data_IF_847056905319
#
_entry.id   IF_847056905319
#
_cell.length_a   1.000
_cell.length_b   1.000
_cell.length_c   1.000
_cell.angle_alpha   90.00
_cell.angle_beta   90.00
_cell.angle_gamma   90.00
#
_symmetry.space_group_name_H-M   'P 1'
#
loop_
_entity.id
_entity.type
_entity.pdbx_description
1 polymer ?
#
# COMPACT_ATOMS: atom_id res chain seq x y z
N UNK A 1 -46.58 29.71 25.91
CA UNK A 1 -46.61 28.89 24.44
C UNK A 1 -45.55 29.40 24.10
N UNK A 2 -43.79 29.22 24.15
CA UNK A 2 -43.22 29.54 23.05
C UNK A 2 -43.11 29.29 21.60
N UNK A 3 -43.04 30.20 20.64
CA UNK A 3 -43.24 30.29 19.19
C UNK A 3 -41.65 29.92 18.45
N UNK A 4 -41.76 28.78 18.74
CA UNK A 4 -40.65 27.49 17.96
C UNK A 4 -39.98 28.92 16.53
N UNK A 5 -39.04 29.55 16.10
CA UNK A 5 -39.19 30.02 15.67
C UNK A 5 -38.34 29.45 14.08
N UNK A 6 -38.47 28.91 13.40
CA UNK A 6 -37.50 27.96 12.06
C UNK A 6 -36.88 28.95 11.40
N UNK A 7 -36.10 29.12 11.88
CA UNK A 7 -34.50 29.10 11.35
C UNK A 7 -34.71 29.08 9.76
N UNK A 8 -35.22 29.97 9.03
CA UNK A 8 -34.88 29.91 7.20
C UNK A 8 -33.46 29.42 6.73
N UNK A 9 -33.14 28.37 6.21
CA UNK A 9 -32.00 28.14 5.70
C UNK A 9 -32.03 29.18 4.80
N UNK A 10 -31.14 29.86 4.25
CA UNK A 10 -31.27 30.54 3.11
C UNK A 10 -30.89 29.74 1.88
N UNK A 11 -31.83 29.38 0.94
CA UNK A 11 -31.11 28.25 -0.08
C UNK A 11 -30.21 28.66 -0.65
N UNK A 12 -29.83 30.08 -1.16
CA UNK A 12 -28.83 30.31 -1.96
C UNK A 12 -27.02 29.87 -1.51
N UNK A 13 -27.18 29.53 -0.18
CA UNK A 13 -25.98 28.96 0.77
C UNK A 13 -25.78 27.11 0.66
N UNK A 14 -27.50 26.69 0.73
CA UNK A 14 -27.41 25.17 0.96
C UNK A 14 -27.03 24.72 -0.71
N UNK A 15 -27.15 25.15 -1.57
CA UNK A 15 -26.95 24.57 -2.81
C UNK A 15 -26.00 24.71 -3.26
N UNK A 16 -24.66 25.40 -3.46
CA UNK A 16 -23.47 25.60 -3.24
C UNK A 16 -22.65 24.58 -2.30
N UNK A 17 -23.32 24.13 -0.84
CA UNK A 17 -22.95 23.63 -0.24
C UNK A 17 -23.24 22.10 -0.50
N UNK A 18 -24.65 21.78 -0.65
CA UNK A 18 -24.78 20.51 -1.46
C UNK A 18 -23.77 20.16 -2.55
N UNK A 19 -23.44 20.68 -3.20
CA UNK A 19 -22.63 20.57 -4.53
C UNK A 19 -20.98 20.03 -4.32
N UNK A 20 -20.32 20.87 -3.40
CA UNK A 20 -19.79 20.87 -2.43
C UNK A 20 -19.04 19.78 -2.00
N UNK A 21 -20.26 19.12 -0.99
CA UNK A 21 -20.58 17.63 -0.30
C UNK A 21 -20.64 16.50 -1.55
N UNK A 22 -21.55 16.90 -2.68
CA UNK A 22 -21.26 15.89 -3.65
C UNK A 22 -19.71 15.49 -4.72
N UNK A 23 -19.13 16.43 -5.16
CA UNK A 23 -18.34 16.93 -5.74
C UNK A 23 -17.26 16.26 -4.63
N UNK A 24 -16.90 16.21 -3.47
CA UNK A 24 -16.25 15.49 -2.18
C UNK A 24 -16.40 14.20 -2.28
N UNK A 25 -17.57 13.61 -2.13
CA UNK A 25 -18.48 12.34 -2.19
C UNK A 25 -18.09 11.62 -3.35
N UNK A 26 -18.04 12.35 -4.75
CA UNK A 26 -17.87 11.51 -5.83
C UNK A 26 -16.37 11.55 -5.86
N UNK A 27 -15.27 12.27 -5.50
CA UNK A 27 -13.93 12.82 -5.34
C UNK A 27 -13.23 11.29 -4.45
N UNK A 28 -14.31 11.46 -2.99
CA UNK A 28 -13.62 10.15 -1.98
C UNK A 28 -14.10 8.79 -2.77
N UNK A 29 -15.35 8.46 -3.46
CA UNK A 29 -15.57 7.35 -4.18
C UNK A 29 -14.76 6.80 -5.35
N UNK A 30 -14.30 7.96 -5.71
CA UNK A 30 -13.48 7.52 -7.04
C UNK A 30 -11.65 7.38 -6.39
N UNK A 31 -11.41 7.86 -5.18
CA UNK A 31 -9.93 7.29 -4.80
C UNK A 31 -10.15 5.70 -4.25
N UNK A 32 -11.04 5.60 -3.16
CA UNK A 32 -11.76 4.18 -2.94
C UNK A 32 -11.76 3.60 -4.00
N UNK A 33 -12.42 3.60 -5.46
CA UNK A 33 -12.23 2.55 -6.09
C UNK A 33 -11.37 1.98 -6.91
N UNK A 34 -10.12 3.47 -7.31
CA UNK A 34 -9.19 2.59 -7.64
C UNK A 34 -8.29 1.93 -6.47
N UNK A 35 -8.31 2.34 -5.57
CA UNK A 35 -7.54 1.03 -4.44
C UNK A 35 -7.87 -0.35 -4.71
N UNK A 36 -8.98 -0.54 -4.76
CA UNK A 36 -9.26 -2.29 -4.72
C UNK A 36 -8.93 -2.52 -6.17
N UNK A 37 -8.28 -1.43 -7.00
CA UNK A 37 -7.82 -2.04 -8.63
C UNK A 37 -6.21 -2.50 -8.96
N UNK A 38 -6.54 -3.71 -7.46
CA UNK A 38 -4.88 -3.87 -7.54
C UNK A 38 -3.92 -4.70 -8.85
N UNK A 39 -3.16 -3.81 -9.72
CA UNK A 39 -2.77 -4.62 -10.73
C UNK A 39 -1.22 -6.30 -10.44
N UNK A 40 -2.14 -7.43 -10.59
CA UNK A 40 -1.57 -8.33 -10.78
C UNK A 40 0.39 -8.40 -10.87
N UNK A 41 0.54 -7.71 -11.84
CA UNK A 41 1.65 -7.42 -12.37
C UNK A 41 2.47 -6.21 -11.67
N UNK A 42 3.61 -6.51 -11.31
CA UNK A 42 4.15 -4.93 -10.74
C UNK A 42 4.46 -4.13 -11.99
N UNK A 43 4.62 -2.84 -11.27
CA UNK A 43 4.63 -1.60 -12.29
C UNK A 43 6.00 -1.78 -13.15
N UNK A 44 6.21 -1.63 -14.48
CA UNK A 44 6.92 -1.64 -15.19
C UNK A 44 7.86 -0.46 -15.23
N UNK A 45 9.53 -0.13 -14.58
CA UNK A 45 10.04 0.51 -14.42
C UNK A 45 10.00 2.04 -15.13
N UNK A 46 9.19 2.22 -16.59
CA UNK A 46 9.44 2.95 -17.29
C UNK A 46 8.23 4.52 -17.63
N UNK A 47 7.30 4.34 -16.66
CA UNK A 47 6.94 5.87 -16.13
C UNK A 47 7.86 6.86 -15.38
N UNK A 48 8.50 7.42 -16.56
CA UNK A 48 9.32 8.52 -16.14
C UNK A 48 8.14 9.78 -16.77
N UNK A 49 7.04 9.51 -16.75
CA UNK A 49 6.60 10.71 -17.53
C UNK A 49 5.22 10.73 -17.12
N UNK A 50 4.12 11.03 -16.37
CA UNK A 50 3.04 11.16 -16.42
C UNK A 50 2.61 10.63 -14.72
N UNK A 51 1.49 9.81 -14.99
CA UNK A 51 1.06 9.27 -13.50
C UNK A 51 2.01 7.66 -13.43
N UNK A 52 1.83 7.36 -12.06
CA UNK A 52 2.59 6.02 -12.51
C UNK A 52 1.51 5.55 -11.02
N UNK A 53 0.82 4.07 -11.26
CA UNK A 53 0.27 3.29 -10.55
C UNK A 53 1.62 2.41 -9.73
N UNK A 54 1.70 2.42 -8.01
CA UNK A 54 2.17 1.52 -7.38
C UNK A 54 1.46 0.64 -6.75
N UNK A 55 2.26 -0.26 -5.64
CA UNK A 55 1.42 -1.27 -4.99
C UNK A 55 2.02 -0.92 -3.46
N UNK A 56 1.00 -0.59 -2.69
CA UNK A 56 1.26 -0.13 -1.49
C UNK A 56 0.70 -1.40 -0.61
N UNK A 57 1.47 -1.73 0.51
CA UNK A 57 1.23 -3.15 1.66
C UNK A 57 0.56 -2.83 2.77
N UNK A 58 -0.29 -2.92 3.39
CA UNK A 58 -1.47 -2.14 4.66
C UNK A 58 -1.85 -3.24 5.17
N UNK A 59 -1.58 -2.78 6.71
CA UNK A 59 -2.46 -4.05 7.68
C UNK A 59 -4.16 -4.32 7.68
N UNK A 60 -4.31 -5.86 7.31
CA UNK A 60 -5.52 -6.17 7.32
C UNK A 60 -6.20 -7.31 8.39
N UNK A 61 -6.83 -6.73 9.03
CA UNK A 61 -7.01 -7.91 10.30
C UNK A 61 -6.46 -7.97 11.50
N UNK A 62 -5.38 -7.07 11.50
CA UNK A 62 -4.30 -7.11 12.45
C UNK A 62 -3.43 -7.96 12.47
N UNK A 63 -3.02 -9.22 11.39
CA UNK A 63 -2.55 -10.09 10.97
C UNK A 63 -2.22 -10.39 10.11
N UNK A 64 -2.36 -9.60 8.37
CA UNK A 64 -1.89 -9.93 7.76
C UNK A 64 -1.66 -8.75 6.51
N UNK A 65 -0.80 -8.62 5.37
CA UNK A 65 -0.66 -8.07 4.57
C UNK A 65 -1.97 -7.64 3.56
N UNK A 66 -2.27 -6.41 2.90
CA UNK A 66 -3.47 -6.40 1.96
C UNK A 66 -2.89 -5.30 1.14
N UNK A 67 -2.78 -5.65 -0.48
CA UNK A 67 -2.37 -5.38 -1.35
C UNK A 67 -3.42 -3.75 -1.60
N UNK A 68 -2.71 -2.75 -1.92
CA UNK A 68 -3.51 -1.37 -2.45
C UNK A 68 -2.93 -0.74 -3.27
N UNK A 69 -3.36 -0.35 -4.63
CA UNK A 69 -3.16 0.40 -5.77
C UNK A 69 -3.36 1.96 -5.21
N UNK A 70 -2.36 2.28 -5.61
CA UNK A 70 -1.97 3.83 -5.81
C UNK A 70 -1.63 5.07 -7.58
N UNK A 71 -2.39 5.85 -7.44
CA UNK A 71 -1.86 6.43 -8.52
C UNK A 71 -0.76 7.57 -7.89
N UNK A 72 0.28 7.53 -7.98
CA UNK A 72 1.39 8.76 -7.63
C UNK A 72 2.27 9.21 -8.92
N UNK A 73 2.61 10.51 -8.97
CA UNK A 73 2.82 11.42 -9.62
C UNK A 73 4.30 10.81 -10.32
N UNK A 74 4.74 10.88 -11.59
CA UNK A 74 6.08 10.72 -12.09
C UNK A 74 7.29 11.20 -11.09
N UNK A 75 7.97 10.82 -11.09
CA UNK A 75 9.77 10.88 -10.04
C UNK A 75 10.95 11.42 -11.29
N UNK A 76 11.90 11.79 -10.95
CA UNK A 76 13.04 11.75 -11.59
C UNK A 76 13.58 11.64 -11.97
N UNK A 77 14.57 10.74 -10.56
CA UNK A 77 14.95 9.78 -10.43
C UNK A 77 14.89 8.67 -9.56
N UNK A 78 15.53 7.53 -9.67
CA UNK A 78 14.94 6.27 -8.52
C UNK A 78 14.79 6.70 -7.05
N UNK A 79 15.09 7.16 -6.17
CA UNK A 79 15.81 7.70 -4.98
C UNK A 79 14.37 8.54 -4.72
N UNK A 80 14.34 9.79 -5.78
CA UNK A 80 12.64 10.57 -5.47
C UNK A 80 11.70 9.49 -5.77
N UNK A 81 11.90 9.01 -6.49
CA UNK A 81 10.35 7.58 -6.81
C UNK A 81 10.38 7.09 -5.37
N UNK A 82 10.98 6.58 -4.67
CA UNK A 82 11.33 5.48 -3.73
C UNK A 82 10.88 6.52 -2.27
N UNK A 83 11.30 7.52 -2.29
CA UNK A 83 11.32 8.38 -1.24
C UNK A 83 9.42 8.79 -1.84
N UNK A 84 9.01 9.19 -2.27
CA UNK A 84 7.23 9.51 -2.71
C UNK A 84 6.85 8.05 -2.78
N UNK A 85 6.66 6.94 -2.70
CA UNK A 85 6.90 5.55 -2.42
C UNK A 85 6.30 5.10 -1.05
N UNK A 86 7.42 5.86 -0.37
CA UNK A 86 7.34 5.39 1.19
C UNK A 86 6.98 6.59 1.98
N UNK A 87 6.56 7.54 1.16
CA UNK A 87 5.71 8.52 1.55
C UNK A 87 4.21 8.19 1.82
N UNK A 88 3.88 7.44 0.84
CA UNK A 88 2.55 7.41 0.53
C UNK A 88 1.69 6.53 1.38
N UNK A 89 2.91 5.31 1.22
CA UNK A 89 2.70 4.34 2.85
C UNK A 89 2.61 4.83 3.98
N UNK A 90 3.48 6.08 4.01
CA UNK A 90 3.51 6.80 5.79
C UNK A 90 2.26 7.59 6.08
N UNK A 91 1.69 8.03 4.67
CA UNK A 91 0.08 8.47 4.16
C UNK A 91 -1.28 7.81 4.50
N UNK A 92 -0.89 6.43 4.95
CA UNK A 92 -2.11 5.37 5.13
C UNK A 92 -2.30 4.42 4.22
N UNK A 93 -3.31 3.48 4.28
CA UNK A 93 -4.47 3.14 3.17
C UNK A 93 -5.44 4.10 2.60
N UNK A 94 -6.29 4.18 1.72
CA UNK A 94 -7.43 4.29 1.28
C UNK A 94 -8.68 3.50 1.67
N UNK A 95 -9.35 3.59 2.79
CA UNK A 95 -10.71 2.47 3.00
C UNK A 95 -10.57 1.87 4.29
N UNK A 96 -10.45 0.30 4.40
CA UNK A 96 -10.80 -0.35 5.94
C UNK A 96 -9.98 -1.21 6.10
N UNK A 97 -8.71 -0.95 5.11
CA UNK A 97 -7.13 -1.25 5.85
C UNK A 97 -6.30 -0.30 6.77
N UNK A 98 -5.82 -0.96 8.17
CA UNK A 98 -5.22 -0.43 8.87
C UNK A 98 -3.59 0.30 8.30
N UNK A 99 -3.36 1.08 9.57
CA UNK A 99 -1.85 1.68 9.22
C UNK A 99 -0.87 0.77 9.58
N UNK A 100 0.14 0.22 8.74
CA UNK A 100 1.55 -0.27 8.98
C UNK A 100 2.54 0.35 9.54
N UNK A 101 2.94 1.50 9.17
CA UNK A 101 3.96 2.23 10.34
C UNK A 101 3.14 3.11 11.11
N UNK A 102 3.95 3.68 11.74
CA UNK A 102 3.14 4.38 13.02
C UNK A 102 3.23 6.18 12.50
N UNK A 103 2.27 6.43 12.98
CA UNK A 103 1.91 7.98 12.56
C UNK A 103 3.21 9.02 12.42
N UNK A 104 3.46 9.55 11.98
CA UNK A 104 4.94 10.83 12.17
C UNK A 104 6.02 9.81 11.73
N UNK A 105 6.07 8.90 10.91
CA UNK A 105 7.86 8.27 10.71
C UNK A 105 7.68 8.97 9.65
N UNK A 106 9.28 9.37 9.95
CA UNK A 106 10.49 10.02 8.33
C UNK A 106 10.93 9.26 8.05
N UNK A 107 11.16 9.24 6.82
CA UNK A 107 12.29 8.65 5.80
C UNK A 107 13.07 9.84 5.67
N UNK A 108 13.87 9.83 6.44
CA UNK A 108 15.59 10.64 6.67
C UNK A 108 16.38 10.18 5.26
N UNK A 109 16.78 9.37 4.64
CA UNK A 109 17.33 8.92 3.52
C UNK A 109 16.82 7.59 2.89
N UNK A 110 17.37 7.63 1.37
CA UNK A 110 17.30 6.46 0.86
C UNK A 110 18.47 6.22 -0.45
N UNK A 111 18.87 5.17 -0.52
CA UNK A 111 20.02 4.54 -1.28
C UNK A 111 20.13 3.66 -2.11
N UNK A 112 20.03 3.55 -2.78
CA UNK A 112 20.66 2.17 -4.01
C UNK A 112 22.14 1.28 -4.23
N UNK A 113 22.53 0.48 -3.99
CA UNK A 113 23.18 -0.36 -4.32
C UNK A 113 23.09 -1.88 -4.60
N UNK A 114 23.21 -1.68 -6.08
CA UNK A 114 23.00 -2.81 -7.10
C UNK A 114 21.71 -3.32 -6.45
N UNK A 115 21.74 -4.09 -6.17
CA UNK A 115 19.99 -5.01 -6.48
C UNK A 115 19.45 -4.67 -4.54
N UNK A 116 20.91 -3.86 -3.96
CA UNK A 116 20.17 -2.96 -2.23
C UNK A 116 19.47 -2.36 -1.87
N UNK A 117 18.39 -2.19 -1.41
CA UNK A 117 18.66 -0.48 -1.47
C UNK A 117 18.33 -0.43 0.41
N UNK A 118 18.89 0.64 0.79
CA UNK A 118 18.85 0.84 2.10
C UNK A 118 17.83 2.28 2.22
N UNK A 119 17.08 1.94 3.40
CA UNK A 119 15.76 3.03 3.77
C UNK A 119 16.27 3.17 5.42
N UNK A 120 16.89 4.61 5.73
CA UNK A 120 17.09 5.73 6.54
C UNK A 120 15.48 6.08 7.15
N UNK A 121 15.24 5.87 8.17
CA UNK A 121 14.16 5.71 8.79
C UNK A 121 14.71 6.83 10.44
N UNK A 122 13.16 7.84 10.86
CA UNK A 122 14.06 8.79 12.15
C UNK A 122 13.37 7.51 13.29
N UNK A 123 13.89 8.11 14.29
CA UNK A 123 13.57 7.27 15.55
C UNK A 123 12.06 6.74 16.07
N UNK A 124 11.05 7.99 15.05
CA UNK A 124 9.96 8.04 15.44
C UNK A 124 8.72 6.51 14.74
N UNK A 125 9.79 6.21 14.12
CA UNK A 125 9.43 4.84 13.88
C UNK A 125 9.41 3.80 14.64
N UNK A 126 10.21 3.69 15.47
CA UNK A 126 10.62 2.72 16.86
C UNK A 126 10.02 2.86 17.54
N UNK A 127 10.05 4.17 18.18
CA UNK A 127 9.28 4.87 19.27
C UNK A 127 7.41 5.18 19.27
N UNK A 128 7.26 4.90 17.69
CA UNK A 128 5.56 4.82 17.61
C UNK A 128 5.48 3.34 17.26
N UNK A 129 6.12 2.26 17.11
CA UNK A 129 5.26 0.72 16.87
C UNK A 129 4.75 0.40 18.15
N UNK A 130 3.42 -0.13 17.34
CA UNK A 130 2.75 -0.76 18.72
C UNK A 130 3.90 -1.99 19.37
N UNK A 131 3.20 -2.58 20.60
CA UNK A 131 3.56 -3.11 20.86
C UNK A 131 3.53 -4.62 20.39
N UNK A 132 4.96 -5.47 20.55
CA UNK A 132 4.75 -7.39 19.90
C UNK A 132 4.98 -6.94 18.53
N UNK A 133 6.12 -8.55 18.82
CA UNK A 133 6.56 -9.07 17.63
C UNK A 133 5.44 -9.24 16.41
N UNK A 134 4.55 -9.36 16.38
CA UNK A 134 3.40 -8.87 15.15
C UNK A 134 3.29 -7.81 14.25
N UNK A 135 3.37 -6.91 15.38
CA UNK A 135 3.08 -5.45 15.25
C UNK A 135 4.42 -4.70 14.51
N UNK A 136 5.04 -5.33 14.98
CA UNK A 136 6.62 -4.86 14.48
C UNK A 136 6.84 -5.53 13.04
N UNK A 137 6.42 -6.98 13.02
CA UNK A 137 6.72 -7.76 11.62
C UNK A 137 6.08 -7.46 10.33
N UNK A 138 4.84 -7.01 10.80
CA UNK A 138 4.00 -6.75 9.83
C UNK A 138 4.27 -5.27 9.28
N UNK A 139 4.79 -4.00 10.29
CA UNK A 139 5.71 -2.92 10.08
C UNK A 139 6.83 -2.77 9.06
N UNK A 140 7.46 -3.87 9.53
CA UNK A 140 8.76 -3.94 8.13
C UNK A 140 8.72 -4.76 7.56
N UNK A 141 7.61 -5.73 7.35
CA UNK A 141 7.20 -6.51 5.88
C UNK A 141 6.53 -5.25 4.94
N UNK A 142 5.66 -4.39 5.49
CA UNK A 142 4.86 -3.38 5.00
C UNK A 142 5.43 -2.68 3.81
N UNK A 143 6.63 -2.75 4.45
CA UNK A 143 7.97 -1.56 3.83
C UNK A 143 8.83 -2.24 2.97
N UNK A 144 8.88 -3.81 3.62
CA UNK A 144 9.65 -4.30 2.81
C UNK A 144 9.47 -4.39 1.35
N UNK A 145 8.36 -5.10 1.15
CA UNK A 145 7.53 -5.36 0.33
C UNK A 145 6.89 -4.61 -0.68
N UNK A 146 6.24 -3.16 -0.02
CA UNK A 146 6.34 -2.47 -1.08
C UNK A 146 7.37 -2.03 -1.91
N UNK A 147 8.62 -1.64 -1.18
CA UNK A 147 9.69 -1.66 -1.96
C UNK A 147 10.40 -2.22 -2.72
N UNK A 148 10.16 -3.87 -2.65
CA UNK A 148 10.55 -4.84 -3.56
C UNK A 148 9.26 -5.02 -4.85
N UNK A 149 7.90 -4.61 -4.67
CA UNK A 149 7.32 -5.15 -5.50
C UNK A 149 7.12 -4.15 -6.38
N UNK A 150 7.71 -2.95 -6.36
CA UNK A 150 7.55 -1.48 -7.30
C UNK A 150 8.94 -1.76 -7.64
N UNK A 151 10.03 -1.96 -6.98
CA UNK A 151 11.36 -2.03 -7.61
C UNK A 151 11.89 -3.12 -7.73
N UNK A 152 11.41 -3.67 -9.02
CA UNK A 152 12.26 -5.10 -9.62
C UNK A 152 13.30 -5.78 -9.74
N UNK A 153 14.30 -4.76 -9.84
CA UNK A 153 15.87 -4.95 -9.78
C UNK A 153 16.33 -4.91 -8.41
N UNK A 154 15.19 -4.74 -7.37
CA UNK A 154 15.68 -4.81 -5.54
C UNK A 154 15.45 -6.63 -5.37
N UNK A 155 16.27 -7.01 -5.00
CA UNK A 155 16.40 -7.73 -4.21
C UNK A 155 16.05 -8.34 -2.18
N UNK A 156 16.59 -7.03 -1.91
CA UNK A 156 17.35 -6.99 -0.54
C UNK A 156 16.79 -5.40 -0.19
N UNK A 157 16.17 -5.10 0.94
CA UNK A 157 15.71 -4.26 1.78
C UNK A 157 16.32 -3.88 3.08
N UNK A 158 17.49 -3.33 3.32
CA UNK A 158 18.12 -2.24 4.67
C UNK A 158 17.44 -1.66 5.11
N UNK A 159 16.85 -1.52 6.60
CA UNK A 159 16.35 -1.01 7.32
C UNK A 159 17.36 0.13 8.11
N UNK A 160 17.39 0.88 8.93
CA UNK A 160 18.50 1.79 9.72
C UNK A 160 17.31 2.31 10.28
N UNK A 161 18.00 3.04 11.60
CA UNK A 161 17.21 3.86 12.27
C UNK A 161 18.05 5.50 12.54
N UNK A 162 18.03 6.36 11.84
CA UNK A 162 18.98 7.52 12.61
C UNK A 162 20.39 7.44 12.15
N UNK A 163 20.57 6.48 11.09
CA UNK A 163 21.81 5.90 10.20
C UNK A 163 22.78 5.02 11.03
N UNK A 164 22.00 4.28 12.19
CA UNK A 164 22.48 3.17 12.94
C UNK A 164 22.20 1.68 11.66
N UNK A 165 23.26 0.80 11.26
CA UNK A 165 22.73 -0.30 10.35
C UNK A 165 22.37 -1.53 11.15
N UNK A 166 22.56 -1.68 12.35
CA UNK A 166 22.65 -2.59 13.09
C UNK A 166 21.39 -2.90 13.97
N UNK A 167 20.51 -1.79 13.29
CA UNK A 167 19.33 -1.56 14.38
C UNK A 167 18.62 -3.19 15.40
N UNK A 168 18.03 -3.05 16.10
CA UNK A 168 17.04 -4.69 16.63
C UNK A 168 16.15 -3.54 16.98
N UNK A 169 15.05 -3.62 16.50
CA UNK A 169 13.34 -3.32 17.21
C UNK A 169 13.31 -3.86 18.45
N UNK A 170 12.41 -3.86 19.29
CA UNK A 170 12.05 -4.51 20.71
C UNK A 170 12.02 -5.99 20.60
N UNK A 171 11.35 -6.78 19.17
CA UNK A 171 11.88 -8.07 19.05
C UNK A 171 12.24 -8.61 17.84
N UNK A 172 12.56 -7.83 16.73
CA UNK A 172 12.57 -8.27 15.35
C UNK A 172 14.23 -7.77 15.33
N UNK A 173 14.81 -8.41 15.08
CA UNK A 173 16.34 -8.55 14.43
C UNK A 173 16.06 -7.53 12.95
N UNK A 174 16.31 -6.51 12.56
CA UNK A 174 16.67 -5.69 11.26
C UNK A 174 17.92 -5.48 11.31
N UNK A 175 19.28 -6.04 11.57
CA UNK A 175 20.63 -5.21 11.14
C UNK A 175 21.01 -6.41 9.81
N UNK A 176 20.27 -6.86 9.30
CA UNK A 176 21.02 -8.15 8.24
C UNK A 176 19.64 -7.34 7.26
N UNK A 177 19.93 -7.25 5.91
CA UNK A 177 19.34 -6.75 4.58
C UNK A 177 17.99 -7.78 4.74
N UNK A 178 16.99 -7.27 4.17
CA UNK A 178 15.60 -8.42 4.19
C UNK A 178 15.02 -8.67 3.07
N UNK A 179 14.57 -9.91 2.34
CA UNK A 179 13.61 -10.24 1.60
C UNK A 179 12.41 -9.74 1.69
N UNK A 180 11.59 -9.80 0.08
CA UNK A 180 10.27 -9.86 0.65
C UNK A 180 9.54 -11.13 0.78
N UNK A 181 8.63 -11.13 1.31
CA UNK A 181 7.63 -12.36 2.20
C UNK A 181 6.55 -11.93 1.82
N UNK A 182 6.19 -12.41 0.73
CA UNK A 182 4.52 -12.02 0.10
C UNK A 182 3.65 -13.16 0.57
N UNK A 183 3.90 -13.84 1.69
CA UNK A 183 3.36 -14.99 2.19
C UNK A 183 2.81 -14.19 3.66
N UNK A 184 3.31 -13.13 4.22
CA UNK A 184 2.68 -12.44 5.01
C UNK A 184 1.75 -11.78 4.25
N UNK A 185 1.71 -11.48 3.26
CA UNK A 185 0.39 -11.06 2.36
C UNK A 185 -0.55 -12.02 2.67
N UNK A 186 -1.82 -11.76 2.55
CA UNK A 186 -2.78 -12.70 2.45
C UNK A 186 -3.12 -13.28 0.88
N UNK A 187 -3.48 -14.66 0.44
CA UNK A 187 -3.58 -14.68 -0.76
C UNK A 187 -4.20 -13.82 -1.57
N UNK A 188 -3.68 -13.56 -2.62
CA UNK A 188 -4.12 -12.16 -3.31
C UNK A 188 -6.01 -12.94 -4.15
N UNK A 189 -6.92 -12.21 -3.49
CA UNK A 189 -8.24 -13.07 -3.74
C UNK A 189 -8.18 -14.12 -4.64
N UNK A 190 -9.49 -15.08 -3.87
CA UNK A 190 -9.44 -16.53 -4.21
C UNK A 190 -9.56 -16.79 -5.84
N UNK A 191 -9.52 -17.48 -6.26
CA UNK A 191 -9.12 -18.32 -7.33
C UNK A 191 -9.99 -17.44 -8.57
N UNK A 192 -9.15 -17.45 -10.06
CA UNK A 192 -9.91 -17.04 -10.85
C UNK A 192 -10.46 -18.31 -11.24
N UNK A 193 -11.96 -17.59 -11.45
CA UNK A 193 -13.23 -19.26 -11.80
C UNK A 193 -12.28 -20.24 -12.55
N UNK A 194 -11.86 -21.65 -12.45
CA UNK A 194 -11.67 -22.20 -13.11
C UNK A 194 -12.42 -22.79 -13.61
N UNK A 195 -12.94 -22.35 -14.91
CA UNK A 195 -14.22 -23.06 -16.22
C UNK A 195 -13.54 -24.16 -16.42
N UNK A 196 -14.66 -24.90 -16.38
CA UNK A 196 -14.29 -26.29 -16.63
C UNK A 196 -14.30 -26.76 -18.11
N UNK A 197 -13.88 -26.33 -18.97
CA UNK A 197 -13.77 -26.98 -20.10
C UNK A 197 -13.04 -27.91 -20.88
N UNK A 198 -13.29 -28.93 -20.48
CA UNK A 198 -12.39 -29.97 -21.09
C UNK A 198 -14.08 -30.74 -21.93
N UNK A 199 -14.31 -30.34 -23.12
CA UNK A 199 -15.13 -31.41 -23.98
C UNK A 199 -14.40 -33.03 -24.16
N UNK A 200 -14.75 -33.57 -23.17
CA UNK A 200 -14.39 -34.76 -23.59
C UNK A 200 -15.59 -35.59 -25.00
N UNK A 201 -15.27 -35.89 -25.98
CA UNK A 201 -16.20 -36.29 -27.39
C UNK A 201 -16.98 -37.73 -26.46
N UNK A 202 -18.18 -38.26 -27.51
CA UNK A 202 -18.67 -39.54 -27.38
C UNK A 202 -17.98 -40.59 -28.24
N UNK A 203 -18.46 -41.94 -27.70
CA UNK A 203 -17.42 -43.21 -28.08
C UNK A 203 -18.42 -43.42 -29.40
N UNK A 204 -17.45 -43.96 -30.57
CA UNK A 204 -17.57 -44.39 -31.81
C UNK A 204 -17.76 -45.76 -31.45
N UNK A 205 -19.14 -46.33 -32.07
CA UNK A 205 -19.52 -47.50 -31.41
C UNK A 205 -19.42 -47.91 -33.57
N UNK A 206 -18.32 -48.52 -33.74
CA UNK A 206 -17.76 -49.06 -35.16
C UNK A 206 -17.79 -50.87 -34.86
N UNK A 207 -19.06 -51.50 -35.45
CA UNK A 207 -18.32 -52.83 -35.58
C UNK A 207 -17.24 -53.34 -36.34
N UNK A 208 -16.44 -54.69 -36.04
CA UNK A 208 -16.50 -55.87 -36.98
C UNK A 208 -16.40 -56.79 -35.86
#
# INVERSE_FOLDING_TARGET
>A
MALRQRKKININLVVPFLVIVLVFSVMIWQKYRNSHSVPDTPPSQQQLTGMRTVTLFFVANGTSLEREAREVDACGTPEACLKDLLDELVAGPVGELDEALPEGTTINSVSFDGELVTVDLSRSFLDGLPSGSSAEMLAVFSLVDTVAFNFQNIKKVKISIDGDPKNMLRHLDISEPLVADYDIGGPSQPDAVKTPDHVSSPPNKGTR
#
